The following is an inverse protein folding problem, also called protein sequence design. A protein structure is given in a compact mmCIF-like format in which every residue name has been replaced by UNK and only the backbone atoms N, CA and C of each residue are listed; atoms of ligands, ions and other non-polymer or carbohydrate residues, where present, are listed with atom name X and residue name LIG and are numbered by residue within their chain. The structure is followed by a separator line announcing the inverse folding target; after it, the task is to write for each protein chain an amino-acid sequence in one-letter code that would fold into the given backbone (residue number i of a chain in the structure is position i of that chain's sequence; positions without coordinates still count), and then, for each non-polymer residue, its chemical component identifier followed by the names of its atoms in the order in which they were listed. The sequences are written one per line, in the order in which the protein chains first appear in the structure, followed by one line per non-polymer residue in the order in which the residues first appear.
data_IF_242373129631
#
_entry.id   IF_242373129631
#
_cell.length_a   1.000
_cell.length_b   1.000
_cell.length_c   1.000
_cell.angle_alpha   90.00
_cell.angle_beta   90.00
_cell.angle_gamma   90.00
#
_symmetry.space_group_name_H-M   'P 1'
#
loop_
_entity.id
_entity.type
_entity.pdbx_description
1 polymer ?
#
# COMPACT_ATOMS: atom_id res chain seq x y z
N UNK A 1 -24.87 62.25 23.30
CA UNK A 1 -23.16 62.11 22.61
C UNK A 1 -22.83 61.17 23.58
N UNK A 2 -21.79 60.01 22.85
CA UNK A 2 -21.96 59.41 22.06
C UNK A 2 -21.40 57.73 22.17
N UNK A 3 -22.11 56.87 22.36
CA UNK A 3 -21.88 55.27 22.15
C UNK A 3 -21.60 55.45 20.80
N UNK A 4 -20.03 55.34 20.29
CA UNK A 4 -19.85 54.74 18.53
C UNK A 4 -18.39 55.07 19.25
N UNK A 5 -17.94 53.60 19.00
CA UNK A 5 -16.33 53.76 18.91
C UNK A 5 -15.83 52.48 19.33
N UNK A 6 -16.49 51.43 18.90
CA UNK A 6 -16.18 50.21 19.49
C UNK A 6 -16.63 48.83 17.83
N UNK A 7 -16.25 49.64 16.55
CA UNK A 7 -16.37 48.38 15.45
C UNK A 7 -15.58 49.25 13.88
N UNK A 8 -14.34 48.86 13.97
CA UNK A 8 -13.66 48.76 12.99
C UNK A 8 -12.34 48.09 13.00
N UNK A 9 -12.64 46.83 13.57
CA UNK A 9 -11.03 45.82 13.45
C UNK A 9 -11.79 44.65 12.47
N UNK A 10 -12.59 44.89 11.18
CA UNK A 10 -12.40 44.05 10.52
C UNK A 10 -11.61 43.35 9.85
N UNK A 11 -11.26 41.87 10.16
CA UNK A 11 -10.35 40.66 10.03
C UNK A 11 -9.35 40.89 8.64
N UNK A 12 -8.62 41.18 8.16
CA UNK A 12 -7.92 41.07 6.27
C UNK A 12 -8.39 39.43 6.45
N UNK A 13 -9.10 39.14 5.75
CA UNK A 13 -8.98 37.88 5.44
C UNK A 13 -7.40 37.48 4.45
N UNK A 14 -6.60 37.09 5.16
CA UNK A 14 -5.25 36.56 5.04
C UNK A 14 -5.64 35.42 4.19
N UNK A 15 -5.55 35.29 2.74
CA UNK A 15 -5.94 34.60 1.56
C UNK A 15 -4.82 33.84 1.88
N UNK A 16 -4.65 32.81 2.60
CA UNK A 16 -3.64 31.78 2.38
C UNK A 16 -3.59 30.82 1.06
N UNK A 17 -2.75 31.59 -0.14
CA UNK A 17 -2.54 30.85 -0.99
C UNK A 17 -2.15 29.74 -0.91
N UNK A 18 -2.89 28.21 -0.52
CA UNK A 18 -2.56 27.14 -0.67
C UNK A 18 -1.71 26.62 -1.89
N UNK A 19 -0.13 26.83 -1.72
CA UNK A 19 0.15 26.44 -3.00
C UNK A 19 -0.07 24.81 -2.97
N UNK A 20 -0.92 24.65 -4.38
CA UNK A 20 -1.26 23.43 -4.79
C UNK A 20 -0.47 22.63 -4.92
N UNK A 21 0.37 21.87 -4.23
CA UNK A 21 1.63 20.92 -4.26
C UNK A 21 1.47 20.46 -6.15
N UNK A 22 2.74 20.39 -6.83
CA UNK A 22 2.14 19.99 -8.47
C UNK A 22 2.65 18.68 -8.07
N UNK A 23 1.99 17.87 -9.01
CA UNK A 23 1.52 16.59 -8.98
C UNK A 23 2.96 15.97 -9.12
N UNK A 24 3.23 15.13 -7.96
CA UNK A 24 4.71 14.92 -7.87
C UNK A 24 4.94 14.19 -9.66
N UNK A 25 6.19 14.39 -9.95
CA UNK A 25 6.64 14.22 -11.12
C UNK A 25 6.50 12.87 -11.23
N UNK A 26 6.09 11.93 -12.08
CA UNK A 26 5.12 10.42 -12.04
C UNK A 26 6.55 9.85 -12.54
N UNK A 27 7.55 9.23 -11.18
CA UNK A 27 8.35 7.93 -11.45
C UNK A 27 8.16 7.19 -12.47
N UNK A 28 9.09 7.39 -13.61
CA UNK A 28 9.52 6.69 -14.73
C UNK A 28 8.81 5.13 -14.11
N UNK A 29 7.90 4.10 -14.85
CA UNK A 29 7.56 2.49 -14.10
C UNK A 29 8.72 2.01 -14.31
N UNK A 30 10.33 2.17 -15.39
CA UNK A 30 10.80 1.64 -15.05
C UNK A 30 11.98 2.23 -13.58
N UNK A 31 11.88 3.19 -12.73
CA UNK A 31 12.24 4.05 -11.73
C UNK A 31 11.34 3.51 -10.61
N UNK A 32 10.24 3.01 -10.42
CA UNK A 32 9.39 2.48 -9.56
C UNK A 32 10.15 0.93 -9.57
N UNK A 33 10.05 0.57 -10.46
CA UNK A 33 10.31 -0.92 -10.78
C UNK A 33 11.57 -1.04 -9.76
N UNK A 34 12.81 0.13 -10.17
CA UNK A 34 14.31 -0.89 -10.11
C UNK A 34 14.65 0.03 -8.85
N UNK A 35 13.62 1.29 -8.07
CA UNK A 35 14.17 1.68 -6.77
C UNK A 35 13.49 1.00 -5.74
N UNK A 36 11.83 1.35 -6.08
CA UNK A 36 11.07 0.85 -4.98
C UNK A 36 10.49 -0.85 -4.37
N UNK A 37 10.97 -1.90 -6.03
CA UNK A 37 10.30 -2.99 -5.74
C UNK A 37 11.76 -3.54 -5.86
N UNK A 38 12.81 -3.39 -6.10
CA UNK A 38 13.78 -4.04 -5.93
C UNK A 38 14.71 -4.14 -4.40
N UNK A 39 14.27 -2.75 -3.85
CA UNK A 39 14.00 -2.45 -2.06
C UNK A 39 13.38 -2.97 -1.34
N UNK A 40 11.94 -3.09 -1.83
CA UNK A 40 10.95 -3.80 -0.83
C UNK A 40 11.33 -5.46 -0.84
N UNK A 41 11.76 -5.83 -2.15
CA UNK A 41 12.21 -7.12 -2.19
C UNK A 41 13.17 -7.86 -1.59
N UNK A 42 14.05 -6.76 -1.71
CA UNK A 42 15.10 -7.36 -0.38
C UNK A 42 15.32 -7.19 0.95
N UNK A 43 14.56 -5.90 1.42
CA UNK A 43 13.81 -5.60 2.96
C UNK A 43 12.86 -6.64 3.11
N UNK A 44 11.82 -7.25 2.51
CA UNK A 44 11.04 -8.56 2.70
C UNK A 44 11.68 -10.08 2.62
N UNK A 45 12.67 -10.10 1.95
CA UNK A 45 13.52 -11.14 2.16
C UNK A 45 13.94 -11.35 3.09
N UNK A 46 14.77 -10.41 3.77
CA UNK A 46 15.38 -10.32 4.64
C UNK A 46 14.82 -10.52 5.93
N UNK A 47 13.32 -9.58 6.10
CA UNK A 47 13.06 -10.34 6.86
C UNK A 47 12.55 -11.71 7.13
N UNK A 48 11.58 -12.25 5.69
CA UNK A 48 11.38 -14.06 6.11
C UNK A 48 12.65 -14.95 6.70
N UNK A 49 14.11 -14.49 6.09
CA UNK A 49 14.79 -14.65 6.18
C UNK A 49 15.29 -14.72 7.93
N UNK A 50 15.39 -13.79 7.88
CA UNK A 50 16.30 -13.34 9.84
C UNK A 50 14.85 -13.66 10.87
N UNK A 51 13.65 -14.22 10.07
CA UNK A 51 12.67 -14.50 11.48
C UNK A 51 11.71 -16.06 10.63
N UNK A 52 12.42 -17.13 11.24
CA UNK A 52 11.56 -18.51 10.67
C UNK A 52 10.67 -18.75 11.17
N UNK A 53 10.37 -18.31 12.49
CA UNK A 53 8.99 -18.53 12.60
C UNK A 53 7.94 -17.76 12.00
N UNK A 54 7.76 -16.83 11.08
CA UNK A 54 6.90 -16.03 10.52
C UNK A 54 5.66 -16.64 9.60
N UNK A 55 5.95 -18.19 9.36
CA UNK A 55 5.71 -18.92 8.62
C UNK A 55 4.27 -19.25 9.82
N UNK A 56 4.85 -19.52 11.23
CA UNK A 56 4.22 -20.05 12.10
C UNK A 56 2.92 -18.76 12.89
N UNK A 57 3.57 -17.54 12.93
CA UNK A 57 2.60 -16.57 12.90
C UNK A 57 1.69 -16.26 12.06
N UNK A 58 1.88 -16.55 10.91
CA UNK A 58 0.43 -16.60 9.96
C UNK A 58 -0.56 -17.99 9.95
N UNK A 59 0.50 -18.98 9.99
CA UNK A 59 -0.96 -20.40 10.07
C UNK A 59 -1.01 -20.39 11.79
N UNK A 60 -0.64 -20.05 12.48
CA UNK A 60 -1.16 -20.13 14.23
C UNK A 60 -1.55 -18.86 14.89
N UNK A 61 -1.53 -17.87 14.24
CA UNK A 61 -1.75 -16.89 15.52
C UNK A 61 -3.00 -15.72 14.24
N UNK A 62 -2.55 -16.02 13.08
CA UNK A 62 -3.74 -15.21 12.13
C UNK A 62 -4.46 -16.20 11.46
N UNK A 63 -4.28 -17.67 11.94
CA UNK A 63 -4.72 -19.03 11.70
C UNK A 63 -5.29 -18.77 10.28
N UNK A 64 -4.43 -18.68 8.89
CA UNK A 64 -5.17 -18.06 7.78
C UNK A 64 -5.41 -19.89 6.95
N UNK A 65 -6.27 -20.04 6.62
CA UNK A 65 -7.56 -21.46 6.33
C UNK A 65 -7.29 -21.26 4.87
N UNK A 66 -7.68 -22.71 3.75
CA UNK A 66 -8.16 -22.81 2.81
C UNK A 66 -9.63 -21.75 2.57
N UNK A 67 -9.80 -21.29 1.44
CA UNK A 67 -11.37 -21.23 0.99
C UNK A 67 -11.45 -19.57 2.28
N UNK A 68 -10.40 -19.15 2.96
CA UNK A 68 -11.24 -17.67 3.26
C UNK A 68 -10.87 -16.75 2.46
N UNK A 69 -11.85 -15.48 2.66
CA UNK A 69 -11.50 -13.94 1.70
C UNK A 69 -10.67 -13.25 3.24
N UNK A 70 -9.64 -12.52 2.65
CA UNK A 70 -8.72 -11.52 3.07
C UNK A 70 -8.68 -10.47 2.04
N UNK A 71 -8.63 -9.21 3.11
CA UNK A 71 -7.84 -8.11 2.54
C UNK A 71 -6.77 -7.29 2.74
N UNK A 72 -6.11 -7.23 2.27
CA UNK A 72 -4.18 -6.72 2.28
C UNK A 72 -4.54 -4.89 1.79
N UNK A 73 -4.51 -4.23 3.14
CA UNK A 73 -4.46 -3.06 2.46
C UNK A 73 -3.34 -2.50 2.61
N UNK A 74 -2.73 -1.93 1.74
CA UNK A 74 -1.32 -1.19 1.77
C UNK A 74 -0.67 -2.47 1.07
N UNK A 75 -1.36 -3.12 -0.08
CA UNK A 75 -0.50 -4.11 -0.65
C UNK A 75 0.69 -3.85 -1.37
N UNK A 76 0.87 -2.66 -1.34
CA UNK A 76 2.07 -2.03 -2.54
C UNK A 76 2.24 -3.33 -3.85
N UNK A 77 3.37 -3.69 -4.09
CA UNK A 77 3.16 -4.64 -5.44
C UNK A 77 2.96 -5.79 -5.41
N UNK A 78 2.39 -6.37 -3.95
CA UNK A 78 1.63 -7.76 -4.20
C UNK A 78 2.26 -8.58 -3.57
N UNK A 79 3.74 -8.28 -2.94
CA UNK A 79 4.81 -9.32 -2.90
C UNK A 79 4.18 -10.06 -1.36
N UNK A 80 3.85 -10.09 -0.62
CA UNK A 80 2.83 -10.39 0.64
C UNK A 80 1.66 -10.27 0.11
N UNK A 81 0.50 -10.31 -0.44
CA UNK A 81 -0.67 -10.79 -1.23
C UNK A 81 -0.30 -12.29 -1.87
N UNK A 82 0.49 -12.28 -2.33
CA UNK A 82 1.06 -13.58 -3.04
C UNK A 82 1.18 -14.66 -2.41
N UNK A 83 2.45 -13.76 -1.05
CA UNK A 83 2.62 -14.80 0.05
C UNK A 83 1.35 -15.52 0.74
N UNK A 84 0.40 -14.23 1.08
CA UNK A 84 -0.64 -15.31 1.77
C UNK A 84 -1.90 -16.34 0.52
N UNK A 85 -1.57 -15.88 -0.88
CA UNK A 85 -2.16 -16.89 -1.53
C UNK A 85 -1.32 -18.69 -1.63
N UNK A 86 -0.16 -18.19 -1.25
CA UNK A 86 0.52 -19.16 -1.19
C UNK A 86 0.26 -20.26 0.00
N UNK A 87 0.48 -19.43 1.39
CA UNK A 87 0.13 -19.74 2.95
C UNK A 87 -1.36 -20.54 2.67
N UNK A 88 -2.06 -19.80 2.06
CA UNK A 88 -3.61 -20.87 2.08
C UNK A 88 -3.67 -21.73 1.01
N UNK A 89 -2.55 -22.37 0.78
CA UNK A 89 -2.55 -23.55 -0.53
C UNK A 89 -3.57 -22.91 -1.86
N UNK A 90 -3.21 -21.72 -1.73
CA UNK A 90 -4.13 -21.09 -3.11
C UNK A 90 -5.47 -21.25 -3.11
N UNK A 91 -6.26 -21.63 -1.80
CA UNK A 91 -7.74 -21.64 -2.14
C UNK A 91 -8.24 -20.51 -1.31
N UNK A 92 -7.54 -19.32 -0.82
CA UNK A 92 -8.12 -18.06 0.17
C UNK A 92 -8.24 -16.79 -1.43
N UNK A 93 -9.21 -16.04 -1.09
CA UNK A 93 -9.15 -15.10 -2.19
C UNK A 93 -9.19 -14.18 -1.79
N UNK A 94 -8.10 -13.06 -2.01
CA UNK A 94 -7.03 -12.25 -1.84
C UNK A 94 -7.49 -11.09 -2.33
N UNK A 95 -8.20 -9.58 -1.64
CA UNK A 95 -8.05 -8.48 -2.58
C UNK A 95 -7.17 -8.08 -1.87
N UNK A 96 -6.23 -7.21 -2.43
CA UNK A 96 -5.34 -6.31 -2.10
C UNK A 96 -5.61 -4.98 -2.83
N UNK A 97 -5.58 -3.57 -1.87
CA UNK A 97 -5.74 -2.59 -2.26
C UNK A 97 -4.99 -1.70 -1.66
N UNK A 98 -4.45 -0.59 -2.81
CA UNK A 98 -3.11 0.92 -2.52
C UNK A 98 -4.10 1.56 -2.61
N UNK A 99 -3.46 2.33 -2.59
CA UNK A 99 -3.72 4.25 -3.27
C UNK A 99 -2.57 4.51 -4.13
N UNK A 100 -1.58 3.67 -4.01
CA UNK A 100 -0.60 4.14 -5.48
C UNK A 100 -0.49 3.64 -6.49
N UNK A 101 -1.47 3.85 -7.31
CA UNK A 101 -1.40 3.00 -8.80
C UNK A 101 -0.57 2.48 -9.49
N UNK A 102 0.31 2.81 -9.35
CA UNK A 102 2.40 1.70 -9.83
C UNK A 102 2.17 0.81 -8.96
N UNK A 103 1.82 0.67 -7.64
CA UNK A 103 1.67 -0.63 -7.20
C UNK A 103 0.95 -1.51 -7.12
N UNK A 104 -0.12 -1.53 -7.59
CA UNK A 104 -1.87 -1.83 -7.83
C UNK A 104 -1.20 -2.72 -9.48
N UNK A 105 -0.90 -1.50 -10.49
CA UNK A 105 0.07 -1.77 -11.54
C UNK A 105 1.26 -3.17 -11.78
N UNK A 106 1.97 -2.99 -10.95
CA UNK A 106 3.51 -4.04 -10.65
C UNK A 106 2.68 -5.12 -9.92
N UNK A 107 1.66 -5.15 -9.13
CA UNK A 107 1.22 -6.31 -8.35
C UNK A 107 0.42 -7.10 -9.34
N UNK A 108 -0.86 -5.91 -10.29
CA UNK A 108 -1.26 -6.97 -10.99
C UNK A 108 -0.52 -7.57 -12.00
N UNK A 109 0.66 -7.23 -12.56
CA UNK A 109 1.52 -7.48 -13.60
C UNK A 109 2.48 -8.91 -13.08
N UNK A 110 2.65 -9.25 -11.57
CA UNK A 110 3.70 -9.62 -11.64
C UNK A 110 2.99 -11.13 -10.88
N UNK A 111 1.84 -10.68 -10.36
CA UNK A 111 0.58 -12.12 -10.18
C UNK A 111 -0.03 -12.58 -11.44
N UNK A 112 -0.16 -11.93 -12.87
CA UNK A 112 -0.70 -12.17 -13.88
C UNK A 112 0.97 -13.79 -14.37
N UNK A 113 2.16 -13.28 -14.09
CA UNK A 113 3.22 -13.67 -14.39
C UNK A 113 3.58 -15.14 -13.40
N UNK A 114 3.14 -15.00 -12.36
CA UNK A 114 3.34 -16.49 -11.59
C UNK A 114 2.45 -17.57 -11.77
N UNK A 115 3.31 -18.73 -11.82
CA UNK A 115 2.55 -19.56 -11.78
C UNK A 115 1.19 -19.85 -11.48
N UNK A 116 0.17 -19.84 -12.50
CA UNK A 116 -1.40 -20.10 -12.58
C UNK A 116 -1.66 -20.25 -10.81
N UNK A 117 -2.54 -19.37 -10.52
CA UNK A 117 -3.72 -19.66 -9.73
C UNK A 117 -4.94 -20.54 -9.73
N UNK A 118 -4.74 -20.92 -10.88
CA UNK A 118 -5.93 -21.66 -11.02
C UNK A 118 -5.80 -23.01 -10.26
N UNK A 119 -7.49 -22.86 -9.59
CA UNK A 119 -8.24 -23.96 -9.21
C UNK A 119 -8.35 -25.48 -10.15
#
# INVERSE_FOLDING_TARGET
MGESSRLSSLKNPVRTRIKRRRPKDSVSKLAFRVSYLRRSREIYRRYLESKPWINQLYTSFLNIKPGQKIVDIGCGPGDFTRQLARLSNKKATILGIDSNEKSIQAATTDTKKAPCLTS
#
